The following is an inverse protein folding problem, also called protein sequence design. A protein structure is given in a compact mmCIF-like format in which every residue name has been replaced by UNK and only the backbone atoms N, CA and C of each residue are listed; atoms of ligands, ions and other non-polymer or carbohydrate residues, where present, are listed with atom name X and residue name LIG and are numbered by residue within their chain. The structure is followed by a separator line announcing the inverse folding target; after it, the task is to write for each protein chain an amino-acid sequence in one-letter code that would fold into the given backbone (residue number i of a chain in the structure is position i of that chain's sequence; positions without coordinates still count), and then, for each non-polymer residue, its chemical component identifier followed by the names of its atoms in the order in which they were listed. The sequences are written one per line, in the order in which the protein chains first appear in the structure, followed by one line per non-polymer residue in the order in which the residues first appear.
data_IF_517336297922
#
_entry.id   IF_517336297922
#
_cell.length_a   1.000
_cell.length_b   1.000
_cell.length_c   1.000
_cell.angle_alpha   90.00
_cell.angle_beta   90.00
_cell.angle_gamma   90.00
#
_symmetry.space_group_name_H-M   'P 1'
#
loop_
_entity.id
_entity.type
_entity.pdbx_description
1 polymer ?
#
# COMPACT_ATOMS: atom_id res chain seq x y z
N UNK A 1 2.16 48.41 -4.98
CA UNK A 1 3.44 48.26 -5.71
C UNK A 1 3.60 46.94 -5.76
N UNK A 2 2.68 45.77 -6.49
CA UNK A 2 2.77 44.78 -6.98
C UNK A 2 3.40 44.02 -8.06
N UNK A 3 4.48 43.43 -7.23
CA UNK A 3 5.39 42.49 -8.07
C UNK A 3 4.73 41.42 -8.79
N UNK A 4 4.48 41.34 -9.98
CA UNK A 4 4.04 40.74 -10.77
C UNK A 4 5.58 39.73 -11.40
N UNK A 5 5.53 38.46 -10.76
CA UNK A 5 6.72 37.23 -11.15
C UNK A 5 5.93 37.14 -12.77
N UNK A 6 7.61 36.89 -13.13
CA UNK A 6 7.31 36.57 -14.27
C UNK A 6 7.33 34.90 -14.72
N UNK A 7 6.57 34.56 -15.90
CA UNK A 7 6.55 33.21 -15.96
C UNK A 7 8.08 32.59 -15.85
N UNK A 8 8.20 31.29 -15.32
CA UNK A 8 9.71 30.57 -15.84
C UNK A 8 9.49 30.22 -17.47
N UNK A 9 10.35 30.50 -17.70
CA UNK A 9 10.56 29.95 -19.18
C UNK A 9 10.69 28.62 -19.21
N UNK A 10 9.30 27.88 -19.97
CA UNK A 10 9.37 26.61 -19.79
C UNK A 10 10.86 25.56 -20.59
N UNK A 11 11.38 24.77 -19.66
CA UNK A 11 11.65 23.68 -20.58
C UNK A 11 11.20 23.15 -21.60
N UNK A 12 11.65 22.85 -23.20
CA UNK A 12 11.25 22.62 -24.51
C UNK A 12 10.90 21.05 -24.33
N UNK A 13 9.65 21.03 -24.38
CA UNK A 13 9.05 19.39 -24.24
C UNK A 13 9.93 18.59 -25.28
N UNK A 14 10.25 17.38 -24.37
CA UNK A 14 10.75 16.50 -25.29
C UNK A 14 10.09 16.15 -26.50
N UNK A 15 11.20 16.02 -27.54
CA UNK A 15 10.38 15.36 -28.87
C UNK A 15 9.53 14.08 -28.80
N UNK A 16 8.72 14.12 -29.47
CA UNK A 16 7.37 12.72 -29.30
C UNK A 16 8.51 11.62 -29.41
N UNK A 17 7.97 10.23 -29.48
CA UNK A 17 8.47 9.07 -29.66
C UNK A 17 8.43 8.99 -31.05
N UNK A 18 9.36 8.33 -31.97
CA UNK A 18 9.12 7.99 -33.13
C UNK A 18 7.61 6.97 -32.73
N UNK A 19 6.63 6.57 -34.03
CA UNK A 19 5.03 6.33 -34.17
C UNK A 19 5.81 4.58 -33.69
N UNK A 20 6.70 4.24 -34.63
CA UNK A 20 6.73 2.55 -34.45
C UNK A 20 7.32 2.05 -33.02
N UNK A 21 8.17 2.95 -32.84
CA UNK A 21 8.66 2.63 -30.86
C UNK A 21 7.59 2.96 -30.50
N UNK A 22 7.08 3.97 -30.33
CA UNK A 22 5.29 3.99 -29.12
C UNK A 22 4.33 2.34 -29.42
N UNK A 23 4.63 2.37 -30.66
CA UNK A 23 3.34 0.58 -30.70
C UNK A 23 4.63 -0.22 -30.32
N UNK A 24 5.61 -0.46 -30.42
CA UNK A 24 6.57 -1.37 -29.65
C UNK A 24 6.03 -1.73 -28.33
N UNK A 25 6.32 -0.31 -27.43
CA UNK A 25 6.24 -0.48 -26.06
C UNK A 25 5.10 -0.73 -25.66
N UNK A 26 3.70 0.35 -26.60
CA UNK A 26 2.17 -0.69 -26.17
C UNK A 26 2.77 -1.93 -25.87
N UNK A 27 2.91 -2.80 -27.01
CA UNK A 27 2.67 -4.44 -27.57
C UNK A 27 3.29 -5.12 -26.36
N UNK A 28 4.68 -4.32 -25.84
CA UNK A 28 5.35 -5.11 -24.95
C UNK A 28 5.00 -4.88 -23.69
N UNK A 29 3.96 -3.60 -23.08
CA UNK A 29 3.53 -3.50 -22.14
C UNK A 29 4.75 -2.87 -20.98
N UNK A 30 5.04 -2.02 -21.76
CA UNK A 30 6.08 -0.91 -21.00
C UNK A 30 5.41 0.71 -21.00
N UNK A 31 4.42 0.90 -19.73
CA UNK A 31 4.19 2.08 -20.22
C UNK A 31 5.06 3.22 -19.37
N UNK A 32 5.89 3.09 -18.49
CA UNK A 32 6.47 3.83 -18.13
C UNK A 32 8.18 4.00 -18.62
N UNK A 33 8.36 2.92 -19.42
CA UNK A 33 9.57 3.31 -20.21
C UNK A 33 8.82 4.38 -21.35
N UNK A 34 7.70 4.12 -22.22
CA UNK A 34 6.87 4.94 -22.95
C UNK A 34 6.97 6.39 -22.37
N UNK A 35 6.24 6.46 -21.19
CA UNK A 35 6.31 8.26 -20.61
C UNK A 35 7.38 8.63 -20.25
N UNK A 36 8.78 8.03 -19.60
CA UNK A 36 9.64 8.57 -19.43
C UNK A 36 11.21 8.99 -21.15
N UNK A 37 10.91 7.82 -21.95
CA UNK A 37 11.74 7.64 -23.03
C UNK A 37 11.90 8.85 -23.93
N UNK A 38 11.05 9.92 -24.29
CA UNK A 38 11.47 11.58 -24.85
C UNK A 38 12.12 12.16 -23.83
N UNK A 39 11.88 12.41 -22.83
CA UNK A 39 13.12 13.07 -21.75
C UNK A 39 14.24 12.38 -21.63
N UNK A 40 14.47 10.75 -21.71
CA UNK A 40 15.52 10.31 -21.17
C UNK A 40 16.50 10.46 -22.41
N UNK A 41 16.07 10.17 -23.59
CA UNK A 41 16.79 10.27 -25.03
C UNK A 41 17.18 11.65 -25.28
N UNK A 42 16.53 12.63 -24.60
CA UNK A 42 17.41 14.03 -25.44
C UNK A 42 18.05 14.28 -24.42
N UNK A 43 17.81 13.76 -23.63
CA UNK A 43 19.25 13.73 -22.18
C UNK A 43 20.39 13.42 -22.74
N UNK A 44 20.01 11.88 -22.80
CA UNK A 44 21.03 10.96 -23.53
C UNK A 44 21.76 11.69 -25.24
N UNK A 45 21.13 12.50 -26.03
CA UNK A 45 22.16 13.07 -27.06
C UNK A 45 22.65 14.35 -26.19
N UNK A 46 22.24 14.67 -25.46
CA UNK A 46 22.52 15.93 -25.20
C UNK A 46 23.82 16.21 -24.49
N UNK A 47 23.97 14.67 -23.55
CA UNK A 47 25.45 14.33 -22.69
C UNK A 47 25.84 13.39 -23.53
N UNK A 48 25.29 12.77 -24.61
CA UNK A 48 26.25 11.76 -24.84
C UNK A 48 26.26 10.32 -24.33
N UNK A 49 25.47 10.04 -23.76
CA UNK A 49 25.41 8.36 -23.49
C UNK A 49 25.81 7.68 -24.22
N UNK A 50 26.24 6.78 -23.49
CA UNK A 50 26.50 5.34 -24.09
C UNK A 50 25.14 4.76 -23.87
N UNK A 51 24.79 3.83 -25.62
CA UNK A 51 23.33 3.15 -24.86
C UNK A 51 23.00 2.29 -24.52
N UNK A 52 24.26 1.66 -23.68
CA UNK A 52 23.75 0.73 -22.44
C UNK A 52 23.24 1.25 -21.51
N UNK A 53 23.56 2.56 -21.19
CA UNK A 53 23.27 3.23 -20.28
C UNK A 53 21.52 3.97 -20.51
N UNK A 54 21.24 4.49 -21.49
CA UNK A 54 20.18 4.99 -21.90
C UNK A 54 19.18 3.74 -21.55
N UNK A 55 19.72 2.14 -21.85
CA UNK A 55 18.57 1.22 -21.70
C UNK A 55 18.63 0.93 -20.58
N UNK A 56 19.72 0.85 -19.33
CA UNK A 56 19.67 0.70 -17.85
C UNK A 56 18.53 1.69 -17.13
N UNK A 57 18.99 3.10 -17.72
CA UNK A 57 18.12 4.34 -16.92
C UNK A 57 16.49 3.60 -17.43
N UNK A 58 16.12 3.31 -18.64
CA UNK A 58 14.95 3.63 -19.29
C UNK A 58 14.12 1.84 -18.23
N UNK A 59 15.03 1.03 -18.56
CA UNK A 59 14.25 -0.13 -17.46
C UNK A 59 14.37 -0.05 -15.94
N UNK A 60 15.10 0.37 -15.66
CA UNK A 60 15.39 0.87 -14.09
C UNK A 60 13.83 2.18 -13.68
N UNK A 61 13.50 3.09 -14.68
CA UNK A 61 11.98 3.54 -14.49
C UNK A 61 10.68 2.38 -14.81
N UNK A 62 11.13 1.76 -15.55
CA UNK A 62 10.02 0.21 -15.76
C UNK A 62 9.52 -0.41 -14.52
N UNK A 63 10.69 -0.77 -13.93
CA UNK A 63 11.33 -1.47 -12.70
C UNK A 63 10.09 -0.47 -11.54
N UNK A 64 10.69 0.43 -11.38
CA UNK A 64 10.61 1.55 -10.23
C UNK A 64 8.91 1.95 -10.61
N UNK A 65 8.53 1.89 -11.97
CA UNK A 65 7.01 2.26 -11.80
C UNK A 65 6.03 1.31 -11.43
N UNK A 66 6.49 -0.15 -11.96
CA UNK A 66 5.83 -1.14 -11.99
C UNK A 66 5.44 -1.70 -10.70
N UNK A 67 6.63 -1.49 -9.77
CA UNK A 67 6.96 -1.40 -8.28
C UNK A 67 5.74 -0.45 -7.53
N UNK A 68 5.77 0.64 -7.53
CA UNK A 68 4.86 1.77 -7.17
C UNK A 68 3.40 1.80 -7.59
N UNK A 69 3.15 1.08 -8.86
CA UNK A 69 1.73 0.58 -9.31
C UNK A 69 1.17 -0.73 -8.60
N UNK A 70 2.23 -2.05 -8.49
CA UNK A 70 2.05 -2.92 -7.74
C UNK A 70 1.56 -2.75 -6.61
N UNK A 71 2.52 -1.57 -5.42
CA UNK A 71 2.23 -0.54 -4.01
C UNK A 71 0.76 -0.47 -4.14
N UNK A 72 0.76 0.29 -5.08
CA UNK A 72 -0.49 0.86 -5.07
C UNK A 72 -2.11 0.18 -5.16
N UNK A 73 -1.76 -0.62 -5.98
CA UNK A 73 -2.95 -1.82 -5.81
C UNK A 73 -3.50 -2.41 -4.84
N UNK A 74 -2.10 -3.21 -3.88
CA UNK A 74 -2.31 -3.34 -2.66
C UNK A 74 -3.10 -2.80 -1.63
N UNK A 75 -2.39 -1.50 -1.74
CA UNK A 75 -2.45 -0.52 -0.66
C UNK A 75 -4.19 -0.27 -0.78
N UNK A 76 -4.80 -0.40 -2.73
CA UNK A 76 -5.63 -0.18 -2.65
C UNK A 76 -7.10 -1.21 -2.15
N UNK A 77 -6.53 -2.36 -2.53
CA UNK A 77 -7.00 -3.56 -2.13
C UNK A 77 -6.95 -4.13 -0.59
N UNK A 78 -5.94 -3.30 0.16
CA UNK A 78 -6.09 -3.77 1.80
C UNK A 78 -7.81 -3.08 2.41
N UNK A 79 -8.28 -2.16 1.95
CA UNK A 79 -9.01 -1.70 2.57
C UNK A 79 -9.03 -0.69 3.83
N UNK A 80 -7.68 0.16 3.86
CA UNK A 80 -7.34 0.74 5.23
C UNK A 80 -8.33 1.74 5.46
N UNK A 81 -8.84 1.80 6.31
CA UNK A 81 -9.70 3.37 7.12
C UNK A 81 -9.16 4.70 7.02
N UNK A 82 -8.09 4.77 7.18
CA UNK A 82 -7.54 5.78 7.77
C UNK A 82 -6.02 6.18 6.84
N UNK A 83 -5.34 5.82 6.28
CA UNK A 83 -4.24 5.55 6.01
C UNK A 83 -3.07 6.11 6.70
N UNK A 84 -3.23 5.61 7.77
CA UNK A 84 -2.24 5.75 9.05
C UNK A 84 -1.29 4.92 8.68
N UNK A 85 0.08 5.37 8.79
CA UNK A 85 1.57 4.68 9.09
C UNK A 85 2.29 5.26 10.01
N UNK A 86 3.66 4.34 10.17
CA UNK A 86 4.11 4.60 11.16
C UNK A 86 5.31 5.91 11.14
N UNK A 87 5.22 6.41 10.16
CA UNK A 87 5.48 8.41 10.26
C UNK A 87 4.90 8.91 11.11
N UNK A 88 3.77 8.87 11.38
CA UNK A 88 2.82 9.51 11.87
C UNK A 88 2.84 8.88 13.90
N UNK A 89 3.06 7.90 13.65
CA UNK A 89 3.62 7.06 14.98
C UNK A 89 4.14 7.50 16.26
N UNK A 90 3.84 7.78 17.73
CA UNK A 90 4.61 8.50 18.46
C UNK A 90 4.74 7.28 19.39
N UNK A 91 5.75 6.74 19.20
CA UNK A 91 6.03 5.41 19.80
C UNK A 91 5.97 5.22 21.79
N UNK A 92 6.73 6.47 22.34
CA UNK A 92 6.54 7.39 23.15
C UNK A 92 5.19 7.34 24.08
N UNK A 93 4.57 7.66 23.37
CA UNK A 93 3.07 7.75 23.57
C UNK A 93 2.20 6.81 23.68
N UNK A 94 3.02 5.17 23.14
CA UNK A 94 2.17 3.92 23.54
C UNK A 94 2.25 2.99 25.02
N UNK A 95 1.65 2.49 25.37
CA UNK A 95 1.71 1.75 26.05
C UNK A 95 2.48 0.26 25.83
N UNK A 96 2.49 0.20 24.57
CA UNK A 96 4.03 -1.17 24.31
C UNK A 96 4.78 -0.47 24.26
N UNK A 97 5.79 -1.44 24.85
CA UNK A 97 7.54 -1.72 25.18
C UNK A 97 7.94 -1.17 23.69
N UNK A 98 9.04 -0.14 23.95
CA UNK A 98 9.89 0.18 22.54
C UNK A 98 10.27 -1.31 21.77
N UNK A 99 10.75 -2.07 22.49
CA UNK A 99 11.20 -3.62 22.23
C UNK A 99 10.09 -4.39 21.16
N UNK A 100 9.02 -4.53 22.28
CA UNK A 100 7.48 -5.14 21.02
C UNK A 100 7.53 -4.08 20.11
N UNK A 101 7.45 -3.16 20.32
CA UNK A 101 6.98 -2.50 18.86
C UNK A 101 7.99 -2.17 17.82
N UNK A 102 9.21 -2.54 17.86
CA UNK A 102 10.17 -2.99 17.05
C UNK A 102 10.03 -4.44 16.51
N UNK A 103 9.93 -5.68 17.18
CA UNK A 103 9.75 -6.53 16.98
C UNK A 103 8.64 -6.85 16.05
N UNK A 104 7.08 -5.72 16.32
CA UNK A 104 6.06 -6.12 15.48
C UNK A 104 6.36 -5.17 13.91
N UNK A 105 7.13 -4.27 14.22
CA UNK A 105 7.75 -4.15 12.74
C UNK A 105 8.71 -4.49 12.12
N UNK A 106 8.81 -5.78 12.35
CA UNK A 106 10.12 -6.71 11.77
C UNK A 106 9.19 -7.62 10.40
N UNK A 107 8.14 -7.73 10.87
CA UNK A 107 6.71 -8.81 10.54
C UNK A 107 7.31 -9.87 10.32
N UNK A 108 8.31 -10.44 11.04
CA UNK A 108 8.62 -11.90 11.35
C UNK A 108 7.81 -12.82 11.74
N UNK A 109 6.64 -12.15 12.77
CA UNK A 109 5.61 -12.92 13.35
C UNK A 109 4.63 -13.42 12.11
N UNK A 110 4.21 -12.72 11.02
CA UNK A 110 3.69 -12.92 9.82
C UNK A 110 4.39 -14.11 9.33
N UNK A 111 5.70 -14.26 8.70
CA UNK A 111 6.51 -15.50 7.99
C UNK A 111 6.42 -16.57 9.34
N UNK A 112 6.08 -15.94 10.22
CA UNK A 112 6.07 -17.43 11.25
C UNK A 112 4.80 -18.13 11.65
N UNK A 113 3.58 -17.19 10.94
CA UNK A 113 1.61 -17.48 10.79
C UNK A 113 1.46 -16.98 12.27
N UNK A 114 2.17 -16.62 12.70
CA UNK A 114 1.46 -16.19 14.85
C UNK A 114 0.78 -15.32 14.49
N UNK A 115 -0.37 -15.62 15.84
CA UNK A 115 -1.37 -14.44 15.65
C UNK A 115 -1.19 -13.15 16.50
N UNK A 116 -1.87 -12.18 15.69
CA UNK A 116 -1.47 -10.74 17.43
C UNK A 116 -2.58 -10.27 17.76
N UNK A 117 -3.08 -10.31 19.18
CA UNK A 117 -4.42 -9.56 19.41
C UNK A 117 -3.82 -8.70 20.31
N UNK A 118 -4.46 -7.58 19.93
CA UNK A 118 -3.71 -5.52 20.44
C UNK A 118 -5.41 -5.91 21.25
N UNK A 119 -5.24 -5.76 22.99
CA UNK A 119 -6.15 -5.15 24.00
C UNK A 119 -6.16 -4.10 24.37
N UNK A 120 -7.06 -3.53 24.92
CA UNK A 120 -7.24 -2.12 25.61
C UNK A 120 -8.26 -1.33 25.57
N UNK A 121 -8.28 -0.11 26.30
CA UNK A 121 -9.29 0.55 26.50
C UNK A 121 -9.62 1.39 24.80
N UNK A 122 -10.89 1.98 25.10
CA UNK A 122 -11.29 2.69 23.78
C UNK A 122 -9.77 4.18 23.74
N UNK A 123 -9.32 4.76 22.21
CA UNK A 123 -8.77 5.80 22.31
C UNK A 123 -7.03 5.23 22.39
N UNK A 124 -7.00 4.13 23.01
CA UNK A 124 -5.56 3.96 22.86
C UNK A 124 -4.60 4.12 21.45
N UNK A 125 -5.38 4.34 20.80
CA UNK A 125 -4.42 3.94 19.36
C UNK A 125 -4.63 2.62 18.73
N UNK A 126 -4.75 1.87 19.25
CA UNK A 126 -4.96 0.13 18.87
C UNK A 126 -5.52 0.27 17.08
N UNK A 127 -6.93 0.92 16.43
CA UNK A 127 -6.61 0.86 15.11
C UNK A 127 -5.50 1.34 14.30
N UNK A 128 -4.73 2.32 14.98
CA UNK A 128 -3.73 2.77 14.66
C UNK A 128 -2.38 1.61 14.42
N UNK A 129 -2.51 1.42 15.33
CA UNK A 129 -0.71 0.32 15.71
C UNK A 129 -1.04 -0.51 14.24
N UNK A 130 -2.61 -0.58 14.23
CA UNK A 130 -3.04 -2.89 13.04
C UNK A 130 -2.18 -1.79 12.11
N UNK A 131 -3.31 -0.62 11.74
CA UNK A 131 -3.20 0.10 10.69
C UNK A 131 -1.91 0.36 9.80
N UNK A 132 -0.63 0.57 10.86
CA UNK A 132 0.72 1.20 10.75
C UNK A 132 0.99 -0.43 10.13
N UNK A 133 0.63 -1.42 10.67
CA UNK A 133 1.40 -2.41 10.61
C UNK A 133 0.94 -3.26 9.48
N UNK A 134 -0.29 -2.88 8.67
CA UNK A 134 -0.90 -3.39 7.91
C UNK A 134 -0.17 -2.39 6.41
N UNK A 135 -0.15 -1.68 7.02
CA UNK A 135 1.10 -0.54 5.57
C UNK A 135 2.22 -0.66 5.54
N UNK A 136 2.84 -1.25 6.62
CA UNK A 136 4.34 -1.83 6.22
C UNK A 136 4.30 -3.53 6.05
N UNK A 137 3.49 -3.70 6.31
CA UNK A 137 2.83 -5.62 5.65
C UNK A 137 3.02 -5.15 3.79
N UNK A 138 2.11 -4.05 3.19
CA UNK A 138 1.96 -3.61 1.87
C UNK A 138 2.91 -3.50 1.41
N UNK A 139 4.27 -2.36 2.08
CA UNK A 139 5.28 -1.93 1.97
C UNK A 139 5.90 -2.82 1.86
N UNK A 140 6.00 -3.73 2.55
CA UNK A 140 6.79 -5.07 2.36
C UNK A 140 6.69 -6.09 1.36
N UNK A 141 5.46 -5.96 0.46
CA UNK A 141 4.96 -6.98 -0.53
C UNK A 141 4.04 -7.66 -0.33
N UNK A 142 3.85 -7.74 1.03
CA UNK A 142 2.61 -8.73 1.97
C UNK A 142 0.98 -8.32 0.92
N UNK A 143 0.25 -9.20 1.12
CA UNK A 143 -1.10 -8.65 0.55
C UNK A 143 -1.60 -8.85 1.78
N UNK A 144 -2.71 -7.70 2.44
CA UNK A 144 -3.17 -7.36 3.43
C UNK A 144 -5.03 -7.08 2.77
N UNK A 145 -5.81 -7.73 3.75
CA UNK A 145 -6.88 -7.67 3.60
C UNK A 145 -7.56 -6.96 5.34
N UNK A 146 -8.05 -5.83 5.29
CA UNK A 146 -9.17 -5.56 6.45
C UNK A 146 -10.21 -5.46 6.11
N UNK A 147 -10.70 -5.86 7.38
CA UNK A 147 -12.20 -5.80 7.91
C UNK A 147 -12.62 -5.13 9.22
N UNK A 148 -13.76 -4.60 9.03
CA UNK A 148 -14.36 -4.32 10.61
C UNK A 148 -15.38 -5.76 10.66
N UNK A 149 -15.48 -6.19 12.44
CA UNK A 149 -15.99 -7.44 12.21
C UNK A 149 -17.53 -6.96 11.97
N UNK A 150 -18.11 -6.06 12.17
CA UNK A 150 -19.56 -5.81 11.45
C UNK A 150 -19.50 -5.97 9.91
N UNK A 151 -18.22 -5.23 9.42
CA UNK A 151 -18.16 -5.30 7.73
C UNK A 151 -18.06 -6.38 7.39
N UNK A 152 -16.75 -7.98 8.02
CA UNK A 152 -17.01 -8.94 7.67
C UNK A 152 -18.21 -9.53 7.61
N UNK A 153 -19.38 -9.72 9.26
CA UNK A 153 -20.79 -10.27 8.86
C UNK A 153 -21.43 -9.99 8.10
N UNK A 154 -21.74 -8.47 7.49
CA UNK A 154 -22.32 -8.31 6.43
C UNK A 154 -21.66 -9.00 5.45
N UNK A 155 -20.85 -9.23 4.85
CA UNK A 155 -19.98 -9.56 3.84
C UNK A 155 -20.26 -10.95 3.53
N UNK A 156 -20.27 -11.56 4.72
CA UNK A 156 -20.39 -13.11 4.88
C UNK A 156 -21.93 -13.09 4.99
N UNK A 157 -22.99 -12.49 5.35
CA UNK A 157 -24.39 -12.66 5.36
C UNK A 157 -24.86 -12.66 3.57
N UNK A 158 -24.06 -11.45 3.13
CA UNK A 158 -24.61 -11.41 1.43
C UNK A 158 -24.10 -12.71 0.85
N UNK A 159 -22.92 -13.34 1.00
CA UNK A 159 -22.32 -13.91 0.17
C UNK A 159 -23.41 -15.43 0.69
N UNK A 160 -23.81 -15.43 1.67
CA UNK A 160 -24.54 -17.09 2.23
C UNK A 160 -26.09 -17.13 1.64
N UNK A 161 -26.49 -15.84 0.51
CA UNK A 161 -27.72 -15.97 0.22
C UNK A 161 -27.82 -16.45 -1.21
N UNK A 162 -26.45 -16.42 -1.85
CA UNK A 162 -26.50 -17.15 -3.21
C UNK A 162 -25.32 -18.28 -2.78
N UNK A 163 -25.32 -18.49 -2.00
CA UNK A 163 -24.32 -19.86 -2.04
C UNK A 163 -22.37 -19.67 -2.11
N UNK A 164 -21.91 -18.62 -1.98
CA UNK A 164 -20.47 -18.37 -2.54
C UNK A 164 -20.03 -17.85 -1.60
N UNK A 165 -19.96 -17.77 -0.43
CA UNK A 165 -19.83 -17.92 1.01
C UNK A 165 -18.07 -18.61 0.93
N UNK A 166 -18.07 -19.81 0.38
CA UNK A 166 -16.38 -20.44 -0.22
C UNK A 166 -15.57 -19.66 -0.50
N UNK A 167 -15.84 -19.10 -1.71
CA UNK A 167 -15.40 -18.43 -2.55
C UNK A 167 -14.60 -17.20 -1.87
N UNK A 168 -15.82 -16.36 -1.35
CA UNK A 168 -14.96 -15.30 -1.05
C UNK A 168 -13.90 -15.74 0.31
N UNK A 169 -14.30 -16.65 1.09
CA UNK A 169 -13.46 -17.15 2.45
C UNK A 169 -12.31 -17.63 1.41
N UNK A 170 -12.27 -18.32 0.55
CA UNK A 170 -10.90 -18.70 -0.06
C UNK A 170 -10.22 -17.80 -0.83
N UNK A 171 -11.01 -16.41 -1.00
CA UNK A 171 -10.24 -15.48 -1.39
C UNK A 171 -9.77 -14.24 -0.50
N UNK A 172 -10.00 -14.04 0.26
CA UNK A 172 -9.72 -13.57 1.88
C UNK A 172 -8.57 -14.43 2.17
N UNK A 173 -8.52 -15.62 2.37
CA UNK A 173 -7.60 -16.71 3.07
C UNK A 173 -6.32 -16.77 1.99
N UNK A 174 -6.50 -16.22 0.56
CA UNK A 174 -5.37 -16.12 -0.02
C UNK A 174 -4.29 -14.25 0.40
N UNK A 175 -4.81 -13.44 1.10
CA UNK A 175 -4.03 -12.80 1.96
C UNK A 175 -2.93 -13.26 2.57
N UNK A 176 -1.76 -12.34 2.95
CA UNK A 176 -0.81 -13.20 4.18
C UNK A 176 -0.76 -12.46 5.13
N UNK A 177 -1.64 -11.22 5.37
CA UNK A 177 -1.74 -10.60 6.89
C UNK A 177 -4.02 -10.41 6.66
N UNK A 178 -4.17 -11.04 7.61
CA UNK A 178 -5.75 -10.43 7.22
C UNK A 178 -6.27 -9.88 8.86
N UNK A 179 -6.41 -8.36 8.94
CA UNK A 179 -6.60 -7.62 10.11
C UNK A 179 -8.39 -7.24 10.07
N UNK A 180 -8.69 -7.70 11.94
CA UNK A 180 -10.42 -7.67 12.06
C UNK A 180 -10.04 -6.61 13.01
N UNK A 181 -10.81 -5.12 12.77
CA UNK A 181 -10.73 -4.39 13.93
C UNK A 181 -11.97 -4.45 14.35
N UNK A 182 -12.14 -4.47 15.72
CA UNK A 182 -13.44 -4.93 16.25
C UNK A 182 -14.20 -3.34 16.93
N UNK A 183 -13.32 -2.61 16.99
CA UNK A 183 -13.44 -0.92 17.44
C UNK A 183 -14.98 -0.50 17.16
N UNK A 184 -15.46 -1.01 16.08
CA UNK A 184 -16.13 -0.03 15.50
C UNK A 184 -17.96 -0.31 15.60
N UNK A 185 -17.78 -1.59 16.33
CA UNK A 185 -19.28 -1.85 16.47
C UNK A 185 -19.83 -1.63 18.35
N UNK A 186 -20.87 -1.01 17.74
CA UNK A 186 -21.61 0.01 18.72
C UNK A 186 -22.38 -1.33 20.17
N UNK A 187 -21.67 -2.43 20.06
CA UNK A 187 -22.58 -3.37 20.63
C UNK A 187 -21.24 -4.05 21.84
N UNK A 188 -20.21 -4.01 21.27
CA UNK A 188 -19.43 -4.92 21.88
C UNK A 188 -18.48 -4.11 23.08
N UNK A 189 -18.43 -2.47 22.71
CA UNK A 189 -17.57 -1.86 23.49
C UNK A 189 -18.19 -2.00 24.96
N UNK A 190 -19.24 -2.46 25.53
CA UNK A 190 -19.84 -1.99 26.79
C UNK A 190 -19.92 -3.42 27.57
N UNK A 191 -19.69 -4.40 27.33
CA UNK A 191 -20.02 -5.88 27.38
C UNK A 191 -18.38 -6.05 28.14
N UNK A 192 -17.06 -5.40 27.60
CA UNK A 192 -15.96 -6.36 28.15
C UNK A 192 -15.12 -5.31 28.66
N UNK A 193 -15.77 -4.31 28.75
CA UNK A 193 -14.77 -3.04 29.16
C UNK A 193 -13.51 -2.69 28.48
N UNK A 194 -12.85 -3.16 27.47
CA UNK A 194 -11.68 -3.36 27.24
C UNK A 194 -11.94 -3.69 25.38
N UNK A 195 -11.84 -2.47 24.31
CA UNK A 195 -12.15 -2.95 23.29
C UNK A 195 -10.75 -3.83 22.42
N UNK A 196 -11.25 -5.01 22.09
CA UNK A 196 -10.13 -5.73 21.35
C UNK A 196 -10.15 -5.66 20.17
N UNK A 197 -8.69 -5.56 19.48
CA UNK A 197 -8.70 -5.90 17.73
C UNK A 197 -7.34 -6.90 17.59
N UNK A 198 -8.14 -7.46 16.92
CA UNK A 198 -7.38 -8.88 16.45
C UNK A 198 -6.94 -8.65 14.69
N UNK A 199 -5.80 -9.56 14.81
CA UNK A 199 -5.42 -10.07 13.41
C UNK A 199 -4.77 -11.72 13.53
N UNK A 200 -5.58 -12.04 12.80
CA UNK A 200 -5.49 -13.61 11.82
C UNK A 200 -4.16 -13.54 10.96
N UNK A 201 -3.12 -14.68 10.80
CA UNK A 201 -2.25 -14.55 9.81
C UNK A 201 -2.86 -16.38 9.13
#
# INVERSE_FOLDING_TARGET
MTTRTAPVAGIPAAPPLPAELDLLLRRLRLPHIRRHAPEVIATAKAQRWEPAEVLKVLFAEEAAGRDRSALATRRAAAGFPTGKTFHAWQPELSSIPAPTQQALRTLEWIGRRENLVVCGPSGTGKTFLLEALGQQAVEAGLHVAWFTLDGLGVLLRRHRADDSVSKVMTRILRSDLIVIDISGGAGYAESCGVGCAGFLV
#
